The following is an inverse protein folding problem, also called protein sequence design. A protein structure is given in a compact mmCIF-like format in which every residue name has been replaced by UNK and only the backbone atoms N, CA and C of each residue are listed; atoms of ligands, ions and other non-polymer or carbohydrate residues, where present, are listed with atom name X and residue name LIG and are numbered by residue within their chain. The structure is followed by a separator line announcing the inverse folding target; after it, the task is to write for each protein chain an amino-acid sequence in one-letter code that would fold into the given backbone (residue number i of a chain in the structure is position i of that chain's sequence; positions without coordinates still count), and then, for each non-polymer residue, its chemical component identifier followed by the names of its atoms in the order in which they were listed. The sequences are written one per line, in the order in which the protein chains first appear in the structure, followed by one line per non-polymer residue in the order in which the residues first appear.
data_IF_247292712028
#
_entry.id   IF_247292712028
#
_cell.length_a   1.000
_cell.length_b   1.000
_cell.length_c   1.000
_cell.angle_alpha   90.00
_cell.angle_beta   90.00
_cell.angle_gamma   90.00
#
_symmetry.space_group_name_H-M   'P 1'
#
loop_
_entity.id
_entity.type
_entity.pdbx_description
1 polymer ?
#
# COMPACT_ATOMS: atom_id res chain seq x y z
N UNK A 1 12.78 -2.97 3.63
CA UNK A 1 13.43 -3.90 3.90
C UNK A 1 13.73 -3.45 5.01
N UNK A 2 14.42 -4.60 6.12
CA UNK A 2 14.46 -4.21 7.49
C UNK A 2 15.80 -4.86 7.87
N UNK A 3 16.78 -4.45 8.55
CA UNK A 3 18.20 -5.09 9.45
C UNK A 3 17.21 -6.23 10.74
N UNK A 4 18.06 -6.78 11.31
CA UNK A 4 18.27 -7.23 12.59
C UNK A 4 18.16 -5.64 13.94
N UNK A 5 18.84 -5.67 13.79
CA UNK A 5 19.27 -4.15 14.01
C UNK A 5 17.98 -2.75 14.08
N UNK A 6 16.95 -3.39 13.38
CA UNK A 6 15.78 -2.15 13.46
C UNK A 6 16.15 -1.04 12.44
N UNK A 7 17.02 -1.21 11.29
CA UNK A 7 16.82 -0.33 10.28
C UNK A 7 16.60 -0.47 9.20
N UNK A 8 15.46 0.62 8.50
CA UNK A 8 14.70 0.72 8.02
C UNK A 8 15.12 1.32 5.98
N UNK A 9 14.18 1.13 5.10
CA UNK A 9 14.94 1.31 4.13
C UNK A 9 14.18 0.73 2.77
N UNK A 10 13.41 2.26 2.46
CA UNK A 10 12.55 1.91 0.99
C UNK A 10 12.77 1.90 0.24
N UNK A 11 12.83 0.75 -1.45
CA UNK A 11 13.67 1.14 -2.29
C UNK A 11 13.01 -0.18 -3.52
N UNK A 12 13.27 0.41 -4.80
CA UNK A 12 13.35 -0.81 -5.79
C UNK A 12 14.22 -2.30 -5.12
N UNK A 13 13.95 -3.30 -5.16
CA UNK A 13 14.64 -4.70 -5.44
C UNK A 13 14.86 -5.41 -6.72
N UNK A 14 15.88 -5.48 -6.75
CA UNK A 14 16.69 -6.49 -7.82
C UNK A 14 15.80 -7.73 -7.65
N UNK A 15 15.33 -8.41 -8.20
CA UNK A 15 15.48 -10.25 -8.38
C UNK A 15 16.77 -10.65 -7.35
N UNK A 16 17.36 -11.40 -6.36
CA UNK A 16 18.40 -12.64 -5.86
C UNK A 16 19.41 -11.71 -5.83
N UNK A 17 18.94 -10.14 -5.38
CA UNK A 17 20.27 -9.22 -4.83
C UNK A 17 20.34 -9.21 -3.52
N UNK A 18 21.63 -9.41 -2.52
CA UNK A 18 21.88 -9.11 -0.93
C UNK A 18 21.73 -8.02 -0.82
N UNK A 19 20.84 -7.21 -0.13
CA UNK A 19 21.10 -6.19 0.46
C UNK A 19 22.05 -6.13 1.82
N UNK A 20 22.82 -5.27 2.21
CA UNK A 20 23.31 -5.06 3.53
C UNK A 20 23.37 -3.39 3.94
N UNK A 21 23.20 -3.93 5.17
CA UNK A 21 23.78 -2.18 5.77
C UNK A 21 25.33 -2.08 5.49
N UNK A 22 25.25 -0.65 4.95
CA UNK A 22 26.71 -0.15 5.25
C UNK A 22 27.79 -0.10 6.48
N UNK A 23 27.09 0.19 7.26
CA UNK A 23 27.52 0.13 9.01
C UNK A 23 28.03 -0.98 9.19
N UNK A 24 26.57 -2.01 9.64
CA UNK A 24 26.99 -3.40 10.25
C UNK A 24 27.11 -4.29 9.58
N UNK A 25 26.79 -4.44 8.10
CA UNK A 25 27.06 -5.36 7.10
C UNK A 25 25.88 -6.22 7.59
N UNK A 26 24.81 -6.22 8.58
CA UNK A 26 23.50 -6.79 8.36
C UNK A 26 22.93 -7.13 6.85
N UNK A 27 22.71 -8.37 6.68
CA UNK A 27 21.34 -8.42 5.65
C UNK A 27 20.36 -7.94 5.98
N UNK A 28 19.12 -7.29 4.80
CA UNK A 28 18.28 -6.70 5.05
C UNK A 28 17.19 -8.11 4.46
N UNK A 29 16.22 -7.53 5.02
CA UNK A 29 15.06 -8.84 4.38
C UNK A 29 13.87 -7.64 3.95
N UNK A 30 13.47 -8.24 2.94
CA UNK A 30 12.52 -7.80 2.11
C UNK A 30 10.78 -8.02 3.18
N UNK A 31 10.32 -7.19 4.06
CA UNK A 31 9.44 -7.59 5.27
C UNK A 31 7.85 -6.65 5.10
N UNK A 32 7.64 -6.13 2.90
CA UNK A 32 6.50 -5.27 2.54
C UNK A 32 6.95 -4.60 1.62
N UNK A 33 6.02 -4.78 1.09
CA UNK A 33 5.85 -4.19 -0.51
C UNK A 33 5.36 -3.08 -0.93
N UNK A 34 5.70 -1.87 -1.33
CA UNK A 34 4.58 -0.68 -1.64
C UNK A 34 4.04 -1.08 -2.96
N UNK A 35 2.38 -0.91 -2.81
CA UNK A 35 1.51 -1.43 -3.47
C UNK A 35 0.85 0.31 -3.90
N UNK A 36 0.34 0.38 -5.36
CA UNK A 36 0.80 -0.57 -6.27
C UNK A 36 1.76 -1.19 -7.28
N UNK A 37 2.01 -1.88 -7.54
CA UNK A 37 3.13 -2.59 -8.49
C UNK A 37 3.26 -2.00 -9.62
N UNK A 38 4.03 -1.44 -10.11
CA UNK A 38 3.96 -1.37 -11.50
C UNK A 38 4.08 -2.51 -12.52
N UNK A 39 3.64 -2.65 -13.58
CA UNK A 39 3.09 -1.31 -14.45
C UNK A 39 1.66 -1.97 -14.22
N UNK A 40 1.06 -0.67 -13.24
CA UNK A 40 -0.33 -0.71 -12.51
C UNK A 40 -0.78 0.65 -13.45
N UNK A 41 -2.14 0.10 -13.75
CA UNK A 41 -2.98 1.49 -14.26
C UNK A 41 -3.31 2.56 -13.48
N UNK A 42 -3.21 2.20 -11.74
CA UNK A 42 -3.74 2.56 -11.02
C UNK A 42 -2.26 2.96 -10.02
N UNK A 43 -2.41 4.32 -9.98
CA UNK A 43 -1.01 5.08 -9.18
C UNK A 43 -1.23 5.14 -8.00
N UNK A 44 -2.78 4.37 -6.99
CA UNK A 44 -3.20 4.82 -5.80
C UNK A 44 -2.33 5.68 -4.93
N UNK A 45 -2.03 6.95 -5.07
CA UNK A 45 -2.22 7.85 -3.70
C UNK A 45 -3.64 7.16 -3.11
N UNK A 46 -3.79 8.12 -2.21
CA UNK A 46 -4.88 8.76 -1.70
C UNK A 46 -5.84 9.88 -2.70
N UNK A 47 -6.03 9.78 -3.61
CA UNK A 47 -5.97 10.41 -4.89
C UNK A 47 -7.62 10.99 -5.43
N UNK A 48 -8.41 11.54 -5.80
CA UNK A 48 -9.93 11.91 -5.27
C UNK A 48 -10.59 11.01 -6.39
N UNK A 49 -9.73 10.80 -7.76
CA UNK A 49 -10.33 9.54 -8.69
C UNK A 49 -10.58 8.49 -8.14
N UNK A 50 -9.70 7.87 -7.28
CA UNK A 50 -9.64 6.55 -6.83
C UNK A 50 -10.82 6.18 -5.90
N UNK A 51 -11.11 7.32 -5.17
CA UNK A 51 -11.93 7.37 -3.98
C UNK A 51 -13.48 7.79 -4.01
N UNK A 52 -14.01 6.82 -3.25
CA UNK A 52 -15.38 7.36 -3.50
C UNK A 52 -15.92 7.73 -1.61
N UNK A 53 -17.23 8.23 -1.85
CA UNK A 53 -17.55 8.41 -0.48
C UNK A 53 -18.49 7.05 0.21
N UNK A 54 -18.63 6.99 1.50
CA UNK A 54 -18.87 6.23 2.04
C UNK A 54 -20.68 7.12 2.70
N UNK A 55 -21.31 6.13 2.21
CA UNK A 55 -23.21 6.93 2.20
C UNK A 55 -23.55 6.10 3.59
N UNK A 56 -22.78 5.86 4.26
CA UNK A 56 -23.09 5.43 5.55
C UNK A 56 -22.23 7.04 6.93
N UNK A 57 -23.06 7.89 7.40
CA UNK A 57 -23.49 8.69 7.71
C UNK A 57 -21.81 9.77 8.56
N UNK A 58 -20.77 9.28 7.81
CA UNK A 58 -19.29 9.69 8.40
C UNK A 58 -18.49 10.36 6.67
N UNK A 59 -18.95 10.22 6.01
CA UNK A 59 -18.97 11.35 4.64
C UNK A 59 -17.35 10.78 4.24
N UNK A 60 -16.69 9.38 4.90
CA UNK A 60 -15.35 8.98 4.86
C UNK A 60 -15.22 8.88 3.59
N UNK A 61 -13.94 9.32 3.07
CA UNK A 61 -12.80 8.29 1.75
C UNK A 61 -13.29 7.37 1.43
N UNK A 62 -13.07 6.31 0.65
CA UNK A 62 -12.89 4.93 1.00
C UNK A 62 -12.35 4.30 -0.52
N UNK A 63 -11.48 3.76 -0.53
CA UNK A 63 -11.24 2.86 -2.01
C UNK A 63 -12.04 2.49 -3.06
N UNK A 64 -12.60 3.01 -4.08
CA UNK A 64 -13.18 2.21 -5.20
C UNK A 64 -13.58 1.03 -5.37
N UNK A 65 -12.19 -0.10 -5.64
CA UNK A 65 -11.86 -1.44 -4.97
C UNK A 65 -12.26 -2.56 -4.19
N UNK A 66 -12.05 -1.63 -2.96
CA UNK A 66 -13.05 -2.26 -1.97
C UNK A 66 -14.64 -2.66 -2.18
N UNK A 67 -14.95 -3.56 -1.36
CA UNK A 67 -16.38 -3.93 -1.13
C UNK A 67 -17.16 -3.36 0.18
N UNK A 68 -16.16 -3.95 0.87
CA UNK A 68 -16.50 -3.00 2.21
C UNK A 68 -15.80 -1.90 2.78
N UNK A 69 -16.42 -0.54 3.25
CA UNK A 69 -16.01 0.41 3.75
C UNK A 69 -15.12 -0.22 5.09
N UNK A 70 -13.36 0.40 4.56
CA UNK A 70 -12.96 0.48 6.20
C UNK A 70 -12.84 0.67 7.28
N UNK A 71 -13.77 1.84 7.24
CA UNK A 71 -14.01 2.66 8.74
C UNK A 71 -15.51 1.99 9.38
N UNK A 72 -16.24 1.43 8.83
CA UNK A 72 -17.50 1.20 8.88
C UNK A 72 -18.06 -0.80 9.18
N UNK A 73 -17.28 -0.59 8.34
CA UNK A 73 -17.44 -1.98 7.59
C UNK A 73 -18.75 -2.47 7.04
N UNK A 74 -19.62 -1.62 6.66
CA UNK A 74 -20.75 -1.56 5.22
C UNK A 74 -20.46 -2.33 4.14
N UNK A 75 -20.93 -2.94 3.73
CA UNK A 75 -20.74 -3.18 2.10
C UNK A 75 -21.15 -1.73 1.56
N UNK A 76 -20.38 -1.53 0.56
CA UNK A 76 -20.83 -0.33 -0.58
C UNK A 76 -21.56 -0.75 -1.58
N UNK A 77 -22.38 0.21 -1.83
CA UNK A 77 -23.32 -0.11 -3.38
C UNK A 77 -22.57 -0.09 -4.72
N UNK A 78 -22.72 -0.88 -5.88
CA UNK A 78 -22.35 -1.08 -6.65
C UNK A 78 -22.05 0.42 -7.89
N UNK A 79 -20.83 0.78 -8.27
CA UNK A 79 -20.31 1.92 -8.60
C UNK A 79 -21.29 1.89 -10.33
N UNK A 80 -21.60 2.87 -10.51
CA UNK A 80 -22.15 2.94 -12.28
C UNK A 80 -20.79 2.99 -12.94
N UNK A 81 -21.26 2.64 -14.40
CA UNK A 81 -19.89 2.56 -15.18
C UNK A 81 -20.01 3.90 -15.74
#
# INVERSE_FOLDING_TARGET
MRSRSDRELIREVEPGKVYVDKDSGEEFQVVGKVLPLAPSNSDLPWSVENLRLCGCSLRQLVPKDLNDCMHCSRRMPALER
#
